data_IF_679445855910
#
_entry.id   IF_679445855910
#
_cell.length_a   1.000
_cell.length_b   1.000
_cell.length_c   1.000
_cell.angle_alpha   90.00
_cell.angle_beta   90.00
_cell.angle_gamma   90.00
#
_symmetry.space_group_name_H-M   'P 1'
#
loop_
_entity.id
_entity.type
_entity.pdbx_description
1 polymer ?
#
# COMPACT_ATOMS: atom_id res chain seq x y z
N UNK A 1 -19.52 2.08 18.91
CA UNK A 1 -17.89 2.34 18.19
C UNK A 1 -17.99 3.19 16.83
N UNK A 2 -17.55 4.15 15.95
CA UNK A 2 -17.35 4.28 14.80
C UNK A 2 -17.40 3.78 13.78
N UNK A 3 -18.14 3.51 12.85
CA UNK A 3 -18.04 2.77 11.68
C UNK A 3 -16.54 3.46 11.04
N UNK A 4 -16.40 4.38 11.08
CA UNK A 4 -15.59 5.33 10.22
C UNK A 4 -13.60 5.00 10.53
N UNK A 5 -13.27 4.28 8.87
CA UNK A 5 -12.14 3.66 8.85
C UNK A 5 -11.30 4.58 8.60
N UNK A 6 -9.83 4.83 8.68
CA UNK A 6 -8.94 5.73 8.20
C UNK A 6 -8.20 4.76 6.96
N UNK A 7 -8.10 5.55 5.97
CA UNK A 7 -7.31 4.77 4.78
C UNK A 7 -6.35 5.49 4.34
N UNK A 8 -4.82 5.00 4.23
CA UNK A 8 -3.48 5.94 3.81
C UNK A 8 -3.96 5.99 2.02
N UNK A 9 -3.62 7.19 1.77
CA UNK A 9 -3.50 7.24 0.59
C UNK A 9 -1.65 6.90 0.08
N UNK A 10 -1.57 6.13 -0.69
CA UNK A 10 -0.31 5.61 -0.96
C UNK A 10 1.25 6.78 -1.27
N UNK A 11 0.20 7.89 -2.24
CA UNK A 11 0.98 9.22 -2.59
C UNK A 11 1.36 9.84 -1.58
N UNK A 12 0.72 9.42 0.28
CA UNK A 12 1.80 10.37 1.21
C UNK A 12 2.91 9.98 1.25
N UNK A 13 3.67 8.55 1.01
CA UNK A 13 5.19 8.15 1.26
C UNK A 13 5.00 7.63 -0.13
N UNK A 14 4.65 7.83 -0.85
CA UNK A 14 5.57 7.44 -3.18
C UNK A 14 7.23 7.28 -2.91
N UNK A 15 7.97 7.86 -1.81
CA UNK A 15 8.88 7.44 -2.13
C UNK A 15 9.67 6.24 -1.60
N UNK A 16 8.47 5.44 -1.10
CA UNK A 16 8.78 3.78 -0.39
C UNK A 16 8.36 3.12 -1.73
N UNK A 17 8.73 1.50 -1.52
CA UNK A 17 8.02 0.35 -2.43
C UNK A 17 6.96 0.16 -2.13
N UNK A 18 5.90 -0.68 -2.52
CA UNK A 18 5.14 -0.52 -2.65
C UNK A 18 4.53 -1.83 -1.25
N UNK A 19 5.33 -2.60 -0.77
CA UNK A 19 5.02 -3.47 0.20
C UNK A 19 5.69 -3.30 1.36
N UNK A 20 6.67 -1.91 1.20
CA UNK A 20 7.02 -0.86 2.75
C UNK A 20 5.57 0.08 2.75
N UNK A 21 5.10 0.35 1.99
CA UNK A 21 3.97 1.51 1.96
C UNK A 21 2.68 0.69 2.78
N UNK A 22 2.56 -0.65 2.39
CA UNK A 22 0.88 -1.57 3.13
C UNK A 22 1.89 -1.94 4.68
N UNK A 23 3.56 -2.02 5.07
CA UNK A 23 3.58 -2.07 6.05
C UNK A 23 3.61 -1.00 6.89
N UNK A 24 4.12 0.25 6.49
CA UNK A 24 3.98 1.38 6.89
C UNK A 24 2.04 1.54 7.41
N UNK A 25 1.18 1.26 6.48
CA UNK A 25 -0.47 1.87 7.16
C UNK A 25 -0.38 0.79 8.27
N UNK A 26 -0.37 -0.55 7.96
CA UNK A 26 -0.42 -1.05 9.13
C UNK A 26 0.09 -0.92 10.86
N UNK A 27 1.42 -0.72 10.60
CA UNK A 27 2.45 -0.17 11.69
C UNK A 27 2.06 1.21 11.88
N UNK A 28 1.45 2.36 11.55
CA UNK A 28 0.64 3.80 11.85
C UNK A 28 -1.23 3.46 11.82
N UNK A 29 -1.38 2.75 12.10
CA UNK A 29 -2.88 2.62 12.73
C UNK A 29 -3.65 2.60 11.51
N UNK A 30 -3.78 2.97 10.54
CA UNK A 30 -4.72 2.98 9.16
C UNK A 30 -5.26 1.63 9.14
N UNK A 31 -6.16 1.48 8.81
CA UNK A 31 -7.15 0.01 8.44
C UNK A 31 -7.11 -0.23 6.98
N UNK A 32 -6.82 0.71 6.17
CA UNK A 32 -7.01 0.39 4.81
C UNK A 32 -5.45 1.05 4.15
N UNK A 33 -4.99 0.77 2.80
CA UNK A 33 -4.16 1.43 2.15
C UNK A 33 -5.01 1.92 0.80
N UNK A 34 -5.08 2.85 0.05
CA UNK A 34 -5.42 2.68 -1.23
C UNK A 34 -4.02 2.79 -2.39
N UNK A 35 -4.01 1.59 -2.83
CA UNK A 35 -2.57 1.71 -3.57
C UNK A 35 -2.79 2.53 -5.24
N UNK A 36 -1.48 2.25 -5.86
CA UNK A 36 -1.66 3.00 -7.20
C UNK A 36 -1.51 1.85 -8.27
N UNK A 37 -2.07 1.85 -9.04
CA UNK A 37 -1.80 0.38 -10.22
C UNK A 37 -0.15 0.95 -10.84
N UNK A 38 0.37 1.79 -11.02
CA UNK A 38 1.35 1.60 -11.71
C UNK A 38 2.40 1.06 -10.36
N UNK A 39 1.97 1.53 -9.49
CA UNK A 39 3.09 0.53 -8.33
C UNK A 39 2.89 -1.01 -8.50
N UNK A 40 1.78 -1.02 -8.57
CA UNK A 40 1.49 -2.64 -8.02
C UNK A 40 2.40 -3.37 -10.13
N UNK A 41 1.75 -2.92 -10.92
CA UNK A 41 2.17 -3.26 -12.12
C UNK A 41 4.01 -2.31 -11.91
N UNK A 42 4.60 -1.89 -11.68
CA UNK A 42 5.96 -2.14 -11.38
C UNK A 42 6.28 -3.44 -10.42
N UNK A 43 6.13 -3.54 -9.28
CA UNK A 43 6.80 -4.47 -8.39
C UNK A 43 6.44 -6.04 -9.04
N UNK A 44 5.61 -6.46 -10.04
CA UNK A 44 5.18 -7.31 -10.92
C UNK A 44 6.08 -7.55 -11.81
N UNK A 45 6.09 -6.14 -12.22
CA UNK A 45 7.47 -6.12 -14.16
C UNK A 45 8.65 -6.06 -13.58
N UNK A 46 9.00 -5.87 -12.18
CA UNK A 46 10.30 -6.01 -11.97
C UNK A 46 10.70 -7.38 -11.27
N UNK A 47 9.73 -8.13 -11.03
CA UNK A 47 9.47 -9.74 -10.81
C UNK A 47 10.06 -9.94 -8.93
N UNK A 48 9.44 -8.97 -8.01
CA UNK A 48 9.52 -8.74 -7.10
C UNK A 48 8.22 -9.41 -6.04
N UNK A 49 7.20 -9.97 -7.44
CA UNK A 49 5.84 -10.17 -6.39
C UNK A 49 4.94 -10.37 -8.14
N UNK A 50 4.14 -11.12 -6.77
CA UNK A 50 2.47 -10.92 -7.71
C UNK A 50 1.32 -10.03 -7.17
N UNK A 51 0.23 -9.94 -7.87
CA UNK A 51 -0.90 -9.44 -7.59
C UNK A 51 -1.26 -9.70 -6.15
N UNK A 52 -1.33 -10.78 -6.02
CA UNK A 52 -1.57 -11.48 -4.86
C UNK A 52 -0.56 -12.02 -3.61
N UNK A 53 0.46 -10.85 -3.72
CA UNK A 53 1.35 -10.81 -2.90
C UNK A 53 1.00 -9.16 -2.25
N UNK A 54 -0.23 -8.79 -2.39
CA UNK A 54 -0.40 -7.12 -2.60
C UNK A 54 -1.78 -7.39 -1.72
#
# INVERSE_FOLDING_TARGET
MSHFKLCLNASTIMTTDIMTQIDIAEKTGFTAIELWFDHIDTFVNEGKGSVADI
#
